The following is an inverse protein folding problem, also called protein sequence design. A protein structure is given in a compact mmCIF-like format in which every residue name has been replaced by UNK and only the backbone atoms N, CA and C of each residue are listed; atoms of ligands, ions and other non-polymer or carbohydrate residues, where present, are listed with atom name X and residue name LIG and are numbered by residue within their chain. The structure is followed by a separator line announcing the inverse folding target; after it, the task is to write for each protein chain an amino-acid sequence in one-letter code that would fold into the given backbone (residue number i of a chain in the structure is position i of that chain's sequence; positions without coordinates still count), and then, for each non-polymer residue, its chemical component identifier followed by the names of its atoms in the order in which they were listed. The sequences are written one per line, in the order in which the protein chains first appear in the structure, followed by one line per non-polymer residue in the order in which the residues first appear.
data_IF_341902358975
#
_entry.id   IF_341902358975
#
_cell.length_a   1.000
_cell.length_b   1.000
_cell.length_c   1.000
_cell.angle_alpha   90.00
_cell.angle_beta   90.00
_cell.angle_gamma   90.00
#
_symmetry.space_group_name_H-M   'P 1'
#
loop_
_entity.id
_entity.type
_entity.pdbx_description
1 polymer ?
#
# COMPACT_ATOMS: atom_id res chain seq x y z
N UNK A 1 -8.94 33.36 -15.98
CA UNK A 1 -7.71 33.83 -15.06
C UNK A 1 -6.97 32.84 -14.55
N UNK A 2 -5.66 32.55 -15.21
CA UNK A 2 -4.94 31.22 -15.41
C UNK A 2 -4.80 31.51 -13.64
N UNK A 3 -4.84 29.87 -12.64
CA UNK A 3 -4.23 30.12 -11.59
C UNK A 3 -2.56 30.23 -11.35
N UNK A 4 -2.06 31.12 -10.82
CA UNK A 4 -0.72 32.13 -10.63
C UNK A 4 0.60 30.86 -10.56
N UNK A 5 0.12 29.34 -10.25
CA UNK A 5 1.00 28.51 -9.80
C UNK A 5 0.51 27.00 -10.62
N UNK A 6 1.01 27.20 -11.83
CA UNK A 6 1.42 25.88 -12.74
C UNK A 6 2.84 26.09 -12.76
N UNK A 7 3.46 25.03 -11.59
CA UNK A 7 4.53 24.72 -11.34
C UNK A 7 4.87 23.41 -12.47
N UNK A 8 5.40 23.73 -13.23
CA UNK A 8 5.93 22.78 -14.26
C UNK A 8 6.08 21.37 -13.47
N UNK A 9 5.53 20.26 -13.84
CA UNK A 9 5.44 18.79 -12.76
C UNK A 9 6.66 18.64 -13.42
N UNK A 10 7.62 18.12 -12.66
CA UNK A 10 8.75 17.49 -12.89
C UNK A 10 8.44 16.70 -13.87
N UNK A 11 9.33 16.65 -15.09
CA UNK A 11 9.15 16.05 -16.42
C UNK A 11 9.26 14.64 -16.07
N UNK A 12 9.99 14.10 -15.23
CA UNK A 12 10.65 12.61 -14.09
C UNK A 12 10.08 11.86 -13.79
N UNK A 13 9.01 12.55 -12.79
CA UNK A 13 7.44 11.66 -11.90
C UNK A 13 8.10 13.02 -10.53
N UNK A 14 7.61 11.71 -9.72
CA UNK A 14 7.89 12.28 -8.00
C UNK A 14 8.65 10.58 -7.13
N UNK A 15 9.08 11.48 -6.40
CA UNK A 15 9.53 10.36 -4.96
C UNK A 15 8.63 10.77 -4.24
N UNK A 16 7.67 9.25 -4.07
CA UNK A 16 6.89 8.98 -3.08
C UNK A 16 7.70 8.89 -1.55
N UNK A 17 7.51 10.12 -0.86
CA UNK A 17 8.10 9.57 0.70
C UNK A 17 7.05 9.94 1.90
N UNK A 18 5.83 9.35 1.55
CA UNK A 18 5.13 9.26 2.63
C UNK A 18 3.99 8.12 2.51
N UNK A 19 4.22 6.64 1.92
CA UNK A 19 3.60 5.91 2.14
C UNK A 19 3.34 4.92 3.50
N UNK A 20 2.42 4.75 3.64
CA UNK A 20 2.41 3.64 4.81
C UNK A 20 1.99 2.22 4.19
N UNK A 21 2.54 1.02 4.22
CA UNK A 21 2.19 -0.21 3.68
C UNK A 21 0.93 -0.93 4.20
N UNK A 22 0.13 -0.09 5.30
CA UNK A 22 -0.87 -0.54 5.62
C UNK A 22 -2.25 -0.05 4.78
N UNK A 23 -1.99 0.94 3.91
CA UNK A 23 -3.03 1.49 3.30
C UNK A 23 -2.55 1.63 1.55
N UNK A 24 -0.93 0.35 1.51
CA UNK A 24 -0.70 0.76 0.25
C UNK A 24 -1.09 -0.44 -0.58
N UNK A 25 -1.65 -1.90 0.53
CA UNK A 25 -2.18 -2.66 -0.32
C UNK A 25 -3.58 -2.63 -0.84
N UNK A 26 -3.93 -3.01 -2.05
CA UNK A 26 -5.31 -2.83 -2.70
C UNK A 26 -6.42 -4.31 -1.50
N UNK A 27 -7.26 -3.46 -1.35
CA UNK A 27 -8.55 -3.90 -0.31
C UNK A 27 -8.81 -5.41 -0.85
N UNK A 28 -9.17 -5.75 -1.94
CA UNK A 28 -9.18 -7.28 -2.39
C UNK A 28 -8.12 -8.18 -1.80
N UNK A 29 -6.77 -7.73 -2.04
CA UNK A 29 -5.96 -8.48 -0.98
C UNK A 29 -5.63 -8.51 0.10
N UNK A 30 -6.11 -7.70 0.79
CA UNK A 30 -6.26 -7.88 2.03
C UNK A 30 -7.39 -8.22 2.35
N UNK A 31 -8.22 -8.42 1.82
CA UNK A 31 -9.79 -9.70 2.16
C UNK A 31 -9.18 -10.94 1.82
N UNK A 32 -8.41 -11.00 0.84
CA UNK A 32 -7.91 -12.72 -0.03
C UNK A 32 -7.28 -13.11 1.11
N UNK A 33 -5.84 -12.23 1.29
CA UNK A 33 -4.90 -12.56 2.88
C UNK A 33 -6.08 -12.88 4.04
N UNK A 34 -6.86 -12.25 4.05
CA UNK A 34 -7.61 -12.41 5.82
C UNK A 34 -8.45 -13.86 5.28
N UNK A 35 -8.93 -13.99 4.39
CA UNK A 35 -9.64 -15.52 4.01
C UNK A 35 -8.25 -16.75 4.48
N UNK A 36 -7.69 -16.55 3.21
CA UNK A 36 -6.44 -17.73 2.95
C UNK A 36 -5.89 -18.01 4.55
N UNK A 37 -5.65 -16.47 5.25
CA UNK A 37 -5.00 -16.96 6.94
C UNK A 37 -5.80 -17.62 7.74
N UNK A 38 -7.54 -17.35 7.37
CA UNK A 38 -8.48 -17.69 8.92
C UNK A 38 -9.00 -16.86 9.91
N UNK A 39 -7.97 -15.61 9.29
CA UNK A 39 -8.53 -14.21 10.46
C UNK A 39 -10.20 -13.91 10.47
N UNK A 40 -10.49 -14.02 11.35
CA UNK A 40 -11.65 -13.48 12.01
C UNK A 40 -11.99 -12.17 11.54
N UNK A 41 -12.66 -11.66 10.84
CA UNK A 41 -13.07 -10.10 10.27
C UNK A 41 -14.12 -9.98 11.25
N UNK A 42 -13.76 -8.10 11.34
CA UNK A 42 -15.44 -7.87 12.28
C UNK A 42 -16.63 -7.41 11.22
N UNK A 43 -16.59 -8.07 10.01
CA UNK A 43 -17.56 -7.80 9.24
C UNK A 43 -17.45 -9.14 8.69
N UNK A 44 -18.84 -9.08 7.71
CA UNK A 44 -19.07 -10.80 6.84
C UNK A 44 -19.01 -10.95 5.59
N UNK A 45 -18.80 -9.79 4.88
CA UNK A 45 -19.09 -9.72 3.19
C UNK A 45 -17.99 -9.19 3.06
N UNK A 46 -17.76 -9.12 1.48
CA UNK A 46 -16.50 -8.02 1.19
C UNK A 46 -16.88 -6.71 0.93
N UNK A 47 -18.00 -6.26 0.73
CA UNK A 47 -18.83 -5.07 0.48
C UNK A 47 -18.59 -4.38 1.51
N UNK A 48 -18.60 -5.15 3.10
CA UNK A 48 -18.40 -4.42 4.18
C UNK A 48 -17.48 -4.36 4.68
N UNK A 49 -16.58 -5.10 4.16
CA UNK A 49 -14.92 -5.10 4.84
C UNK A 49 -14.11 -4.09 3.39
N UNK A 50 -14.89 -3.58 2.72
CA UNK A 50 -14.25 -2.89 1.65
C UNK A 50 -14.89 -1.58 2.07
N UNK A 51 -15.94 -0.76 2.92
CA UNK A 51 -16.31 0.18 3.25
C UNK A 51 -15.94 0.24 4.40
N UNK A 52 -15.65 -0.91 5.59
CA UNK A 52 -14.92 -0.91 6.58
C UNK A 52 -13.22 0.28 6.32
N UNK A 53 -12.59 -0.76 5.19
CA UNK A 53 -11.06 0.00 5.13
C UNK A 53 -10.91 1.20 4.28
N UNK A 54 -12.24 0.96 3.06
CA UNK A 54 -11.62 2.80 2.45
C UNK A 54 -12.35 3.75 3.03
N UNK A 55 -11.38 4.71 3.09
CA UNK A 55 -11.54 6.24 3.88
C UNK A 55 -11.89 7.42 2.51
N UNK A 56 -12.98 8.17 3.00
CA UNK A 56 -13.40 8.93 2.13
C UNK A 56 -13.93 10.31 3.04
N UNK A 57 -13.89 11.66 2.56
CA UNK A 57 -14.07 13.13 2.92
C UNK A 57 -14.98 12.71 4.59
N UNK A 58 -16.09 12.40 3.35
CA UNK A 58 -17.39 12.02 4.43
C UNK A 58 -17.13 10.91 5.56
N UNK A 59 -17.07 9.83 5.55
CA UNK A 59 -16.30 8.91 6.67
C UNK A 59 -15.06 9.30 7.33
N UNK A 60 -14.15 10.30 7.08
CA UNK A 60 -12.90 10.41 7.72
C UNK A 60 -13.34 11.41 9.23
N UNK A 61 -13.36 11.19 10.10
CA UNK A 61 -13.44 11.87 11.67
C UNK A 61 -12.55 12.23 12.21
N UNK A 62 -12.50 11.81 13.13
CA UNK A 62 -10.96 11.79 13.80
C UNK A 62 -9.97 11.09 13.10
N UNK A 63 -8.33 11.18 13.52
CA UNK A 63 -7.24 10.49 13.49
C UNK A 63 -7.70 9.07 14.22
N UNK A 64 -7.82 9.40 15.44
CA UNK A 64 -8.16 7.73 16.21
C UNK A 64 -9.15 6.93 15.42
N UNK A 65 -10.13 7.61 14.66
CA UNK A 65 -11.16 6.78 14.55
C UNK A 65 -10.54 6.17 12.77
N UNK A 66 -9.69 7.04 12.29
CA UNK A 66 -8.90 6.57 11.29
C UNK A 66 -7.76 5.45 11.62
N UNK A 67 -7.25 5.82 12.42
CA UNK A 67 -6.13 4.68 13.02
C UNK A 67 -6.55 2.87 13.23
N UNK A 68 -8.21 3.21 13.75
CA UNK A 68 -9.20 1.98 14.04
C UNK A 68 -8.55 1.43 13.24
N UNK A 69 -9.02 1.57 11.57
CA UNK A 69 -8.97 0.81 10.34
C UNK A 69 -7.57 0.38 10.54
N UNK A 70 -6.79 0.71 10.74
CA UNK A 70 -5.21 0.30 10.83
C UNK A 70 -4.93 -0.97 11.51
N UNK A 71 -6.16 -1.03 12.68
CA UNK A 71 -5.75 -2.39 13.01
C UNK A 71 -5.76 -3.55 12.53
N UNK A 72 -7.38 -3.48 11.82
CA UNK A 72 -7.45 -4.36 10.60
C UNK A 72 -6.59 -4.90 9.54
N UNK A 73 -6.26 -3.67 9.25
CA UNK A 73 -4.98 -3.67 8.04
C UNK A 73 -3.83 -4.71 8.35
N UNK A 74 -3.45 -3.63 9.79
CA UNK A 74 -1.88 -4.17 9.79
C UNK A 74 -2.14 -5.88 10.96
N UNK A 75 -3.27 -6.00 11.15
CA UNK A 75 -3.16 -7.68 11.45
C UNK A 75 -3.43 -8.66 10.27
N UNK A 76 -3.75 -8.21 9.44
CA UNK A 76 -3.73 -8.97 7.83
C UNK A 76 -2.31 -9.22 7.62
N UNK A 77 -1.55 -8.20 7.61
CA UNK A 77 -0.14 -8.14 7.11
C UNK A 77 0.69 -8.29 7.80
N UNK A 78 0.46 -9.19 8.87
CA UNK A 78 1.10 -9.41 9.70
C UNK A 78 1.89 -10.79 9.71
N UNK A 79 3.18 -10.65 10.56
CA UNK A 79 3.59 -11.93 10.37
C UNK A 79 4.98 -11.65 9.41
N UNK A 80 6.23 -12.55 9.15
CA UNK A 80 6.75 -12.65 7.67
C UNK A 80 6.41 -12.47 6.48
N UNK A 81 5.86 -13.79 6.33
CA UNK A 81 5.04 -14.03 5.16
C UNK A 81 3.96 -13.05 4.82
N UNK A 82 3.24 -12.62 5.27
CA UNK A 82 1.72 -11.55 4.75
C UNK A 82 2.58 -10.45 4.55
N UNK A 83 3.36 -10.02 6.00
CA UNK A 83 4.10 -8.82 5.57
C UNK A 83 4.94 -8.63 3.95
N UNK A 84 5.97 -10.02 3.72
CA UNK A 84 6.36 -10.21 3.05
C UNK A 84 5.75 -9.73 1.18
N UNK A 85 4.73 -10.31 1.26
CA UNK A 85 3.58 -10.60 0.21
C UNK A 85 3.00 -8.71 -0.23
N UNK A 86 2.90 -8.65 1.59
CA UNK A 86 2.07 -6.74 1.25
C UNK A 86 3.15 -5.73 0.69
N UNK A 87 4.60 -6.36 1.07
CA UNK A 87 5.65 -5.35 0.63
C UNK A 87 5.37 -5.46 -1.08
N UNK A 88 5.44 -6.62 -1.44
CA UNK A 88 5.76 -7.31 -2.99
C UNK A 88 4.90 -6.47 -3.44
N UNK A 89 3.31 -6.57 -3.47
CA UNK A 89 1.92 -6.37 -3.84
C UNK A 89 2.12 -4.47 -3.84
N UNK A 90 2.42 -3.89 -2.43
CA UNK A 90 2.76 -2.35 -2.97
C UNK A 90 3.79 -1.94 -3.79
N UNK A 91 5.06 -2.72 -3.96
CA UNK A 91 6.08 -2.24 -4.97
C UNK A 91 5.71 -2.78 -6.25
N UNK A 92 4.97 -3.57 -6.51
CA UNK A 92 4.86 -3.76 -8.00
C UNK A 92 3.75 -3.40 -8.43
N UNK A 93 3.01 -2.71 -7.30
CA UNK A 93 1.67 -1.67 -7.94
C UNK A 93 2.51 -0.51 -8.06
N UNK A 94 2.70 0.01 -7.50
CA UNK A 94 3.95 1.57 -7.49
C UNK A 94 5.50 1.39 -9.40
N UNK A 95 5.78 0.34 -9.19
CA UNK A 95 6.80 -0.28 -10.48
C UNK A 95 5.33 -0.31 -11.32
N UNK A 96 4.35 -0.67 -11.64
CA UNK A 96 3.39 -0.90 -12.87
C UNK A 96 2.65 0.35 -13.59
N UNK A 97 1.89 0.31 -12.33
CA UNK A 97 1.18 1.98 -12.52
C UNK A 97 1.58 3.24 -12.26
N UNK A 98 2.65 3.31 -11.53
CA UNK A 98 3.42 5.08 -11.18
C UNK A 98 2.64 5.56 -10.26
N UNK A 99 1.34 4.93 -9.86
CA UNK A 99 0.68 5.35 -8.97
C UNK A 99 -1.30 6.36 -9.34
N UNK A 100 -1.15 5.33 -10.76
CA UNK A 100 -2.22 5.53 -11.15
C UNK A 100 -3.32 4.79 -10.83
N UNK A 101 -4.48 5.76 -10.70
CA UNK A 101 -5.91 5.07 -10.23
C UNK A 101 -6.48 4.42 -11.60
N UNK A 102 -6.12 4.70 -12.59
CA UNK A 102 -6.73 3.80 -13.27
C UNK A 102 -5.77 3.42 -14.83
N UNK A 103 -5.81 2.35 -15.15
CA UNK A 103 -4.74 1.85 -16.31
C UNK A 103 -5.93 1.30 -17.49
N UNK A 104 -5.22 1.41 -18.86
CA UNK A 104 -5.58 0.37 -19.86
C UNK A 104 -5.57 -1.11 -19.95
N UNK A 105 -5.60 -1.81 -21.00
CA UNK A 105 -5.73 -3.26 -20.63
C UNK A 105 -4.87 -3.71 -20.71
N UNK A 106 -3.54 -3.26 -21.60
CA UNK A 106 -2.19 -3.32 -21.40
C UNK A 106 -1.48 -3.19 -20.00
N UNK A 107 -2.33 -2.22 -18.95
CA UNK A 107 -1.80 -1.96 -17.79
C UNK A 107 -1.18 -0.83 -17.62
N UNK A 108 -1.08 0.19 -18.85
CA UNK A 108 -0.59 1.25 -18.70
C UNK A 108 -1.30 3.04 -18.00
N UNK A 109 -0.97 3.46 -17.84
CA UNK A 109 -1.57 4.81 -16.69
C UNK A 109 -2.22 5.71 -17.77
N UNK A 110 -3.38 5.58 -17.20
CA UNK A 110 -4.41 6.56 -18.31
C UNK A 110 -4.71 7.88 -17.52
N UNK A 111 -4.58 7.59 -16.19
CA UNK A 111 -4.63 8.61 -14.93
C UNK A 111 -4.14 10.36 -15.42
N UNK A 112 -4.53 11.22 -15.86
CA UNK A 112 -3.59 12.47 -16.83
C UNK A 112 -2.72 13.35 -15.52
N UNK A 113 -1.52 12.97 -16.15
CA UNK A 113 -0.07 13.79 -15.50
C UNK A 113 -0.40 15.30 -14.44
N UNK A 114 -1.51 15.88 -14.98
CA UNK A 114 -2.13 16.55 -14.05
C UNK A 114 -2.38 16.70 -12.60
N UNK A 115 -3.49 15.47 -12.59
CA UNK A 115 -4.14 15.23 -11.65
C UNK A 115 -3.13 14.03 -11.16
N UNK A 116 -1.92 13.20 -11.16
CA UNK A 116 -0.76 12.53 -10.29
C UNK A 116 0.52 12.41 -11.38
N UNK A 117 0.93 13.44 -10.63
CA UNK A 117 2.51 12.81 -10.90
C UNK A 117 3.21 11.07 -10.87
N UNK A 118 3.67 10.43 -12.05
CA UNK A 118 4.30 9.45 -12.04
C UNK A 118 5.32 9.01 -10.83
N UNK A 119 4.91 8.19 -10.19
CA UNK A 119 6.07 7.47 -9.24
C UNK A 119 7.18 6.99 -9.57
N UNK A 120 8.83 7.70 -9.49
CA UNK A 120 9.96 7.03 -9.82
C UNK A 120 10.42 6.68 -8.79
N UNK A 121 10.15 6.45 -7.22
CA UNK A 121 10.78 6.24 -6.71
C UNK A 121 10.00 6.16 -5.22
N UNK A 122 10.10 5.19 -4.66
CA UNK A 122 9.02 4.81 -3.42
C UNK A 122 9.71 4.44 -1.86
N UNK A 123 9.49 5.84 -0.67
CA UNK A 123 9.99 5.15 0.58
C UNK A 123 8.76 4.85 1.69
N UNK A 124 8.54 3.20 1.54
CA UNK A 124 7.39 2.54 1.94
C UNK A 124 8.13 2.57 3.65
N UNK A 125 6.85 2.98 4.37
CA UNK A 125 7.41 2.43 5.63
C UNK A 125 5.94 1.53 6.28
N UNK A 126 6.61 1.28 7.32
CA UNK A 126 5.35 0.22 8.13
C UNK A 126 6.39 0.47 9.54
N UNK A 127 5.54 -0.02 11.19
CA UNK A 127 6.24 -0.29 12.39
C UNK A 127 6.41 -1.69 12.04
N UNK A 128 7.57 -1.95 12.13
CA UNK A 128 7.88 -3.91 12.67
C UNK A 128 6.73 -4.76 14.01
N UNK A 129 7.40 -3.45 15.03
CA UNK A 129 6.15 -4.01 15.95
C UNK A 129 4.85 -4.44 16.45
N UNK A 130 4.49 -3.75 14.90
CA UNK A 130 2.64 -3.54 14.69
C UNK A 130 2.54 -5.03 13.62
N UNK A 131 4.08 -5.49 13.36
CA UNK A 131 3.65 -7.02 12.43
C UNK A 131 3.95 -8.14 12.96
N UNK A 132 4.83 -8.39 14.23
CA UNK A 132 5.03 -9.02 14.96
C UNK A 132 3.98 -9.88 15.49
N UNK A 133 2.62 -9.67 15.48
CA UNK A 133 1.89 -10.42 16.02
C UNK A 133 1.74 -10.94 17.75
N UNK A 134 2.34 -9.39 18.15
CA UNK A 134 2.47 -9.73 19.95
C UNK A 134 3.45 -10.24 20.30
N UNK A 135 4.41 -10.62 19.65
CA UNK A 135 5.83 -11.26 19.77
C UNK A 135 5.46 -12.61 19.37
N UNK A 136 4.74 -13.00 18.48
CA UNK A 136 4.79 -14.43 18.01
C UNK A 136 6.09 -15.09 16.92
N UNK A 137 5.92 -13.89 15.98
CA UNK A 137 7.33 -13.64 15.35
C UNK A 137 8.17 -12.65 15.59
N UNK A 138 9.43 -12.96 15.70
CA UNK A 138 11.00 -12.12 16.07
C UNK A 138 10.58 -10.89 15.43
N UNK A 139 11.12 -9.90 15.58
CA UNK A 139 11.26 -8.73 14.67
C UNK A 139 12.34 -8.66 13.87
N UNK A 140 13.31 -9.36 14.00
CA UNK A 140 13.96 -9.42 12.71
C UNK A 140 13.91 -10.51 11.60
N UNK A 141 12.90 -11.56 11.77
CA UNK A 141 12.14 -12.00 11.15
C UNK A 141 11.34 -11.57 10.22
N UNK A 142 10.32 -10.56 10.89
CA UNK A 142 9.84 -9.90 10.16
C UNK A 142 9.85 -8.36 9.25
N UNK A 143 11.66 -8.02 9.70
CA UNK A 143 12.16 -6.98 9.35
C UNK A 143 13.01 -7.72 7.78
N UNK A 144 13.53 -8.98 8.01
CA UNK A 144 13.89 -9.47 6.95
C UNK A 144 13.23 -9.60 5.43
N UNK A 145 11.85 -10.26 6.10
CA UNK A 145 10.66 -10.58 5.32
C UNK A 145 10.50 -9.54 4.43
N UNK A 146 10.68 -7.80 5.05
CA UNK A 146 10.13 -6.92 3.93
C UNK A 146 11.49 -6.52 2.92
N UNK A 147 13.02 -6.71 3.69
CA UNK A 147 13.88 -6.29 3.02
C UNK A 147 13.79 -7.64 1.73
N UNK A 148 13.78 -8.74 2.35
CA UNK A 148 13.32 -9.70 1.01
C UNK A 148 12.73 -9.37 -0.76
N UNK A 149 11.60 -8.96 0.26
CA UNK A 149 10.48 -8.17 -1.06
C UNK A 149 11.19 -7.49 -1.63
N UNK A 150 11.66 -6.67 -0.93
CA UNK A 150 12.15 -5.14 -1.54
C UNK A 150 13.47 -5.41 -2.63
N UNK A 151 14.86 -6.61 -2.12
CA UNK A 151 15.49 -7.04 -3.10
C UNK A 151 15.19 -7.58 -4.19
N UNK A 152 13.59 -8.44 -4.17
CA UNK A 152 13.05 -8.86 -5.77
C UNK A 152 12.40 -8.08 -5.96
N UNK A 153 12.07 -7.13 -5.69
CA UNK A 153 11.38 -6.12 -6.69
C UNK A 153 12.56 -5.22 -7.59
N UNK A 154 13.35 -4.80 -6.72
CA UNK A 154 14.75 -3.99 -6.86
C UNK A 154 15.36 -5.36 -8.18
N UNK A 155 15.41 -6.18 -7.92
CA UNK A 155 16.03 -7.24 -9.24
C UNK A 155 15.23 -7.69 -10.04
N UNK A 156 14.13 -7.60 -9.87
CA UNK A 156 12.90 -8.19 -11.28
C UNK A 156 12.57 -6.74 -12.43
N UNK A 157 12.92 -5.25 -11.43
CA UNK A 157 13.14 -3.77 -12.60
C UNK A 157 14.26 -3.37 -12.43
N UNK A 158 15.11 -4.12 -12.66
CA UNK A 158 16.61 -3.37 -12.33
C UNK A 158 17.09 -2.74 -11.48
N UNK A 159 16.42 -2.02 -10.63
CA UNK A 159 16.87 -0.97 -9.74
C UNK A 159 15.87 0.12 -10.27
N UNK A 160 14.90 0.60 -11.28
CA UNK A 160 14.22 1.03 -11.53
C UNK A 160 12.80 0.74 -10.94
N UNK A 161 12.23 1.71 -10.76
CA UNK A 161 10.58 1.91 -10.63
C UNK A 161 9.96 2.21 -11.56
#
# INVERSE_FOLDING_TARGET
MNPPFLVEAPPEGVVELHVHLGGAVPIHRLFEAAVDRGIRLPVATYNEFANLLHRRQDNSGSLEQYLEVYEVAERIQSGPQALRESVLIALNGAARTQGAERVDGEGVAVTPVRYQLPIRALELRFNPMKRNGGGIWDLDRVMMAACSAVSEVKTAYKGQL
#
